data_IF_409497992702
#
_entry.id   IF_409497992702
#
_cell.length_a   1.000
_cell.length_b   1.000
_cell.length_c   1.000
_cell.angle_alpha   90.00
_cell.angle_beta   90.00
_cell.angle_gamma   90.00
#
_symmetry.space_group_name_H-M   'P 1'
#
loop_
_entity.id
_entity.type
_entity.pdbx_description
1 polymer ?
#
# COMPACT_ATOMS: atom_id res chain seq x y z
N UNK A 1 61.62 -3.12 53.57
CA UNK A 1 60.84 -3.49 53.12
C UNK A 1 60.41 -2.33 51.71
N UNK A 2 60.06 -2.81 50.58
CA UNK A 2 59.66 -1.86 49.34
C UNK A 2 58.11 -2.70 49.46
N UNK A 3 56.97 -1.71 49.62
CA UNK A 3 56.03 -2.27 49.37
C UNK A 3 55.14 -2.30 48.36
N UNK A 4 55.02 -3.50 47.22
CA UNK A 4 54.62 -3.47 46.08
C UNK A 4 52.99 -3.22 46.33
N UNK A 5 52.95 -1.55 45.62
CA UNK A 5 51.73 -1.08 45.26
C UNK A 5 50.75 -1.62 44.23
N UNK A 6 50.07 -2.92 44.38
CA UNK A 6 49.34 -3.39 43.26
C UNK A 6 49.16 -2.58 41.92
N UNK A 7 48.62 -2.53 40.69
CA UNK A 7 48.41 -1.92 39.32
C UNK A 7 46.89 -1.68 39.92
N UNK A 8 45.97 -0.65 39.81
CA UNK A 8 44.69 -0.91 39.92
C UNK A 8 44.13 -1.00 38.29
N UNK A 9 44.00 -2.10 37.99
CA UNK A 9 43.00 -2.14 36.75
C UNK A 9 41.77 -1.67 36.76
N UNK A 10 41.13 -1.18 36.07
CA UNK A 10 39.83 -0.30 35.69
C UNK A 10 39.39 -0.94 34.42
N UNK A 11 38.59 -1.49 34.45
CA UNK A 11 37.68 -2.53 33.34
C UNK A 11 36.62 -1.67 32.70
N UNK A 12 36.64 -1.56 31.76
CA UNK A 12 35.33 -0.90 30.79
C UNK A 12 33.99 -1.34 30.96
N UNK A 13 32.99 -1.00 31.36
CA UNK A 13 31.21 -2.06 31.57
C UNK A 13 31.22 -2.09 30.20
N UNK A 14 30.21 -3.41 29.71
CA UNK A 14 29.90 -3.55 28.86
C UNK A 14 28.67 -2.83 28.23
N UNK A 15 28.80 -1.98 27.17
CA UNK A 15 27.52 -1.21 26.51
C UNK A 15 26.45 -2.08 26.25
N UNK A 16 26.62 -3.39 25.43
CA UNK A 16 25.55 -4.47 25.39
C UNK A 16 24.10 -4.34 26.09
N UNK A 17 23.18 -4.28 25.17
CA UNK A 17 21.93 -4.65 26.21
C UNK A 17 21.91 -5.73 26.84
N UNK A 18 21.42 -6.11 27.87
CA UNK A 18 21.24 -7.26 28.71
C UNK A 18 20.24 -8.05 27.84
N UNK A 19 20.63 -9.20 27.36
CA UNK A 19 19.82 -10.50 26.58
C UNK A 19 18.36 -10.70 27.97
N UNK A 20 16.76 -10.34 27.55
CA UNK A 20 15.56 -11.24 28.46
C UNK A 20 16.08 -12.41 29.44
N UNK A 21 16.97 -13.46 28.95
CA UNK A 21 17.22 -14.67 29.23
C UNK A 21 18.74 -14.79 29.56
N UNK A 22 19.10 -13.51 29.87
CA UNK A 22 20.60 -13.47 30.60
C UNK A 22 20.07 -13.67 32.12
N UNK A 23 20.90 -14.61 32.87
CA UNK A 23 20.78 -14.41 34.25
C UNK A 23 21.04 -12.76 35.14
N UNK A 24 20.19 -13.01 36.10
CA UNK A 24 19.95 -11.74 36.70
C UNK A 24 21.53 -11.16 37.71
N UNK A 25 22.07 -12.63 37.82
CA UNK A 25 23.94 -12.28 38.52
C UNK A 25 24.50 -11.53 36.90
N UNK A 26 24.51 -12.51 35.48
CA UNK A 26 25.36 -12.12 35.00
C UNK A 26 24.70 -10.27 33.72
N UNK A 27 23.50 -10.28 34.61
CA UNK A 27 23.25 -8.76 33.28
C UNK A 27 24.07 -7.24 33.95
N UNK A 28 24.68 -7.31 32.92
CA UNK A 28 25.48 -5.96 33.06
C UNK A 28 24.19 -4.72 33.59
N UNK A 29 23.40 -4.59 33.51
CA UNK A 29 22.20 -3.31 33.81
C UNK A 29 22.21 -2.46 32.59
N UNK A 30 22.53 -2.94 31.35
CA UNK A 30 22.10 -2.00 30.52
C UNK A 30 21.18 -2.11 29.71
N UNK A 31 20.46 -1.06 29.52
CA UNK A 31 18.89 -1.13 28.78
C UNK A 31 18.86 0.22 27.45
N UNK A 32 18.29 -0.56 26.15
CA UNK A 32 18.01 0.90 24.99
C UNK A 32 17.00 0.74 24.50
N UNK A 33 16.70 1.95 24.83
CA UNK A 33 15.48 2.52 23.96
C UNK A 33 15.37 1.35 22.77
N UNK A 34 13.90 1.19 22.15
CA UNK A 34 13.57 0.99 20.35
C UNK A 34 13.61 1.85 19.87
N UNK A 35 14.17 1.95 18.61
CA UNK A 35 13.84 3.16 18.00
C UNK A 35 12.57 2.86 16.68
N UNK A 36 12.07 4.22 16.33
CA UNK A 36 10.54 3.35 15.58
C UNK A 36 10.57 3.93 14.47
N UNK A 37 9.98 3.24 13.93
CA UNK A 37 9.73 3.21 12.02
C UNK A 37 8.77 4.63 11.88
N UNK A 38 9.48 5.28 11.13
CA UNK A 38 8.76 6.23 10.11
C UNK A 38 8.00 6.24 8.92
N UNK A 39 7.58 6.99 8.13
CA UNK A 39 7.19 6.74 6.83
C UNK A 39 8.07 7.84 5.63
N UNK A 40 8.27 7.15 4.68
CA UNK A 40 8.75 8.45 3.88
C UNK A 40 7.77 9.59 3.45
N UNK A 41 8.81 10.83 3.90
CA UNK A 41 8.53 12.48 3.59
C UNK A 41 9.22 13.34 3.00
N UNK A 42 10.10 12.48 2.25
CA UNK A 42 11.36 13.35 2.21
C UNK A 42 12.46 14.22 3.08
N UNK A 43 12.08 14.09 4.22
CA UNK A 43 12.64 14.59 5.53
C UNK A 43 13.91 13.47 5.61
N UNK A 44 14.54 14.03 6.19
CA UNK A 44 15.65 13.31 7.63
C UNK A 44 14.90 12.54 8.68
N UNK A 45 14.83 11.09 8.97
CA UNK A 45 14.74 10.42 10.03
C UNK A 45 15.46 9.83 11.15
N UNK A 46 16.45 10.60 12.06
CA UNK A 46 17.03 10.30 12.64
C UNK A 46 16.13 10.01 13.95
N UNK A 47 16.20 8.50 14.26
CA UNK A 47 15.72 8.41 15.60
C UNK A 47 16.89 8.67 16.73
N UNK A 48 17.06 9.38 17.97
CA UNK A 48 17.81 9.10 19.12
C UNK A 48 17.53 8.49 20.03
N UNK A 49 18.46 6.79 20.24
CA UNK A 49 18.25 6.07 21.44
C UNK A 49 18.85 6.68 22.69
N UNK A 50 17.94 6.36 23.48
CA UNK A 50 18.36 6.63 24.98
C UNK A 50 18.86 5.16 25.55
N UNK A 51 20.35 5.35 26.10
CA UNK A 51 20.82 3.92 26.79
C UNK A 51 21.02 4.48 28.24
N UNK A 52 20.43 3.45 28.98
CA UNK A 52 20.27 3.87 30.60
C UNK A 52 21.10 2.89 31.46
N UNK A 53 22.18 2.73 32.02
CA UNK A 53 22.79 1.74 32.88
C UNK A 53 21.68 1.82 34.46
N UNK A 54 20.85 1.01 34.70
CA UNK A 54 20.03 0.71 35.74
C UNK A 54 20.55 0.42 37.17
N UNK A 55 21.68 0.19 36.96
CA UNK A 55 22.64 -0.58 37.81
C UNK A 55 23.24 0.58 38.72
N UNK A 56 23.48 2.00 38.19
CA UNK A 56 23.62 2.87 38.31
C UNK A 56 22.45 4.21 38.96
N UNK A 57 21.43 3.84 38.04
CA UNK A 57 20.15 5.18 37.23
C UNK A 57 20.60 5.80 36.24
N UNK A 58 21.71 6.16 35.67
CA UNK A 58 21.81 7.04 35.05
C UNK A 58 21.91 7.03 33.83
N UNK A 59 21.29 7.79 32.78
CA UNK A 59 21.27 7.65 31.25
C UNK A 59 22.58 8.06 30.57
N UNK A 60 22.81 7.19 29.94
CA UNK A 60 24.30 7.78 29.26
C UNK A 60 24.48 8.33 28.16
N UNK A 61 25.58 9.52 28.02
CA UNK A 61 25.89 10.29 27.24
C UNK A 61 26.26 9.88 25.92
N UNK A 62 25.61 10.12 24.71
CA UNK A 62 26.55 10.42 23.61
C UNK A 62 27.73 11.55 23.24
N UNK A 63 28.49 10.99 22.85
CA UNK A 63 29.73 11.84 22.71
C UNK A 63 30.40 11.73 23.58
N UNK A 64 30.13 10.85 25.15
CA UNK A 64 31.07 10.98 26.29
C UNK A 64 31.08 9.32 26.67
N UNK A 65 29.66 8.72 26.80
CA UNK A 65 29.91 7.35 27.21
C UNK A 65 29.92 6.47 26.40
N UNK A 66 29.11 6.97 25.32
CA UNK A 66 29.12 5.96 23.77
C UNK A 66 29.39 7.03 22.62
N UNK A 67 29.22 6.16 21.03
CA UNK A 67 29.32 6.47 20.14
C UNK A 67 28.35 6.50 19.44
N UNK A 68 27.62 7.23 18.05
CA UNK A 68 26.42 6.47 17.51
C UNK A 68 26.58 7.03 16.43
N UNK A 69 26.83 5.73 15.43
CA UNK A 69 26.76 6.23 13.80
C UNK A 69 25.62 5.27 12.98
N UNK A 70 24.78 5.98 12.15
CA UNK A 70 23.83 5.38 11.33
C UNK A 70 24.14 4.85 9.89
N UNK A 71 23.44 4.36 9.31
CA UNK A 71 23.79 4.01 7.53
C UNK A 71 23.19 5.47 7.05
N UNK A 72 23.83 5.27 5.84
CA UNK A 72 23.99 6.81 5.01
C UNK A 72 23.10 7.34 4.73
N UNK A 73 21.87 6.04 4.40
CA UNK A 73 20.38 6.93 4.20
C UNK A 73 19.54 7.15 4.84
N UNK A 74 19.31 8.25 5.61
CA UNK A 74 18.15 8.87 6.68
C UNK A 74 16.91 8.92 6.27
N UNK A 75 16.71 9.66 4.47
CA UNK A 75 15.81 10.20 4.28
C UNK A 75 14.50 8.84 2.97
N UNK A 76 15.50 7.95 2.64
CA UNK A 76 14.67 7.09 1.63
C UNK A 76 14.06 6.00 2.05
N UNK A 77 13.11 5.37 1.60
CA UNK A 77 12.65 4.04 2.16
C UNK A 77 13.50 3.10 2.16
N UNK A 78 13.72 2.39 3.30
CA UNK A 78 14.85 1.16 3.57
C UNK A 78 14.90 1.19 5.46
N UNK A 79 15.45 0.16 5.74
CA UNK A 79 15.93 -0.08 6.69
C UNK A 79 17.83 0.76 7.29
N UNK A 80 17.14 1.26 8.40
CA UNK A 80 18.49 2.64 9.29
C UNK A 80 19.04 1.59 10.02
N UNK A 81 20.14 1.43 10.16
CA UNK A 81 21.29 0.88 10.73
C UNK A 81 21.89 1.79 11.99
N UNK A 82 21.53 1.77 13.10
CA UNK A 82 21.93 2.24 14.63
C UNK A 82 23.09 1.67 15.02
N UNK A 83 24.40 1.92 14.56
CA UNK A 83 25.59 1.39 15.69
C UNK A 83 25.94 2.16 17.00
N UNK A 84 25.68 1.64 17.96
CA UNK A 84 26.33 2.40 19.31
C UNK A 84 27.65 1.37 19.59
N UNK A 85 28.73 2.54 20.03
CA UNK A 85 29.84 1.95 20.68
C UNK A 85 30.00 2.59 21.35
N UNK A 86 30.41 1.38 22.85
CA UNK A 86 31.47 2.39 24.27
C UNK A 86 32.44 3.26 23.77
N UNK A 87 32.27 3.91 24.51
CA UNK A 87 33.28 5.28 25.20
C UNK A 87 33.50 5.48 26.12
N UNK A 88 34.66 5.53 26.41
CA UNK A 88 35.71 6.09 27.97
C UNK A 88 35.35 4.68 29.14
N UNK A 89 34.80 4.66 29.95
CA UNK A 89 34.16 3.89 31.04
C UNK A 89 33.27 2.38 30.27
N UNK A 90 32.82 2.42 29.07
CA UNK A 90 32.00 1.68 28.27
C UNK A 90 32.89 0.99 27.52
N UNK A 91 32.51 -0.39 26.97
CA UNK A 91 33.24 -0.98 25.98
C UNK A 91 31.89 -1.97 24.89
N UNK A 92 32.96 -2.44 24.01
CA UNK A 92 31.42 -3.71 23.36
C UNK A 92 30.62 -2.08 21.93
N UNK A 93 30.23 -2.74 21.71
CA UNK A 93 29.38 -2.49 20.23
C UNK A 93 28.00 -3.15 19.55
N UNK A 94 26.73 -2.61 19.68
CA UNK A 94 25.26 -3.26 19.54
C UNK A 94 24.89 -2.27 18.35
N UNK A 95 23.84 -2.87 17.67
CA UNK A 95 22.72 -1.67 16.49
C UNK A 95 21.37 -2.60 17.09
N UNK A 96 20.60 -1.10 16.33
CA UNK A 96 19.32 -1.37 16.44
C UNK A 96 19.09 -1.31 15.14
N UNK A 97 17.94 -1.14 14.34
CA UNK A 97 17.32 -0.93 13.35
C UNK A 97 16.00 -0.61 13.32
N UNK A 98 15.54 0.47 12.46
CA UNK A 98 14.28 0.92 12.16
C UNK A 98 14.26 1.05 10.50
N UNK A 99 12.67 0.89 10.54
CA UNK A 99 12.56 1.37 8.96
C UNK A 99 11.68 2.92 8.07
N UNK A 100 12.14 3.24 7.40
CA UNK A 100 11.69 4.00 6.87
C UNK A 100 10.52 3.38 5.92
N UNK A 101 9.23 3.96 5.78
CA UNK A 101 7.88 2.75 5.09
C UNK A 101 8.05 3.49 3.89
N UNK A 102 7.53 2.99 3.03
CA UNK A 102 7.28 3.33 1.35
C UNK A 102 5.65 4.36 2.14
N UNK A 103 5.69 5.26 0.98
CA UNK A 103 4.36 6.00 0.94
C UNK A 103 3.36 5.00 -0.23
N UNK A 104 2.18 4.24 0.20
CA UNK A 104 1.23 4.25 -0.51
C UNK A 104 0.81 4.76 -1.33
N UNK A 105 0.58 4.58 -2.54
CA UNK A 105 0.22 6.17 -3.63
C UNK A 105 -0.89 5.34 -4.62
N UNK A 106 -2.05 5.15 -4.74
CA UNK A 106 -3.28 4.81 -6.02
C UNK A 106 -3.54 5.83 -7.02
N UNK A 107 -3.46 5.54 -8.28
CA UNK A 107 -3.74 5.95 -9.58
C UNK A 107 -4.76 5.62 -9.98
N UNK A 108 -5.89 6.10 -9.90
CA UNK A 108 -6.57 6.12 -10.35
C UNK A 108 -7.81 6.77 -11.73
N UNK A 109 -7.39 6.27 -12.79
CA UNK A 109 -8.60 6.70 -14.20
C UNK A 109 -9.78 6.67 -13.92
N UNK A 110 -10.40 7.68 -14.55
CA UNK A 110 -11.66 8.28 -14.29
C UNK A 110 -12.59 7.01 -15.41
N UNK A 111 -13.84 6.72 -14.52
CA UNK A 111 -14.87 6.14 -14.73
C UNK A 111 -16.01 7.19 -15.66
N UNK A 112 -16.11 6.85 -16.47
CA UNK A 112 -17.64 7.59 -16.87
C UNK A 112 -18.76 7.44 -17.91
N UNK A 113 -19.56 7.72 -18.51
CA UNK A 113 -20.55 7.47 -19.13
C UNK A 113 -21.03 8.78 -19.99
N UNK A 114 -21.73 8.35 -21.24
CA UNK A 114 -22.71 9.19 -21.77
C UNK A 114 -23.78 8.31 -22.58
N UNK A 115 -24.82 8.76 -22.62
CA UNK A 115 -24.91 8.28 -24.16
C UNK A 115 -24.77 8.63 -25.43
N UNK A 116 -24.92 7.49 -26.68
CA UNK A 116 -24.43 7.52 -28.06
C UNK A 116 -24.76 9.00 -28.29
N UNK A 117 -24.37 9.40 -28.72
CA UNK A 117 -23.71 10.67 -29.75
C UNK A 117 -23.03 10.91 -31.08
N UNK A 118 -22.11 9.13 -31.10
CA UNK A 118 -21.56 9.10 -32.49
C UNK A 118 -20.05 9.72 -32.23
N UNK A 119 -19.66 10.47 -30.91
CA UNK A 119 -18.35 10.80 -30.81
C UNK A 119 -17.76 9.88 -29.49
N UNK A 120 -16.53 9.48 -29.83
CA UNK A 120 -15.53 9.06 -28.86
C UNK A 120 -15.83 10.04 -27.41
N UNK A 121 -15.74 8.81 -26.08
CA UNK A 121 -16.16 9.41 -25.23
C UNK A 121 -14.12 8.88 -24.41
N UNK A 122 -13.87 9.87 -24.45
CA UNK A 122 -12.52 10.09 -23.48
C UNK A 122 -12.65 10.52 -22.42
N UNK A 123 -11.80 10.64 -21.62
CA UNK A 123 -11.18 11.30 -20.14
C UNK A 123 -10.18 10.92 -19.85
N UNK A 124 -9.04 11.75 -19.68
CA UNK A 124 -7.80 12.30 -19.03
C UNK A 124 -7.68 12.42 -17.62
N UNK A 125 -8.49 12.49 -16.85
CA UNK A 125 -7.96 12.59 -15.34
C UNK A 125 -7.71 11.44 -15.36
N UNK A 126 -7.16 11.74 -13.72
CA UNK A 126 -5.92 10.41 -13.12
C UNK A 126 -6.25 11.11 -11.74
N UNK A 127 -7.10 10.33 -10.63
CA UNK A 127 -6.79 11.33 -9.51
C UNK A 127 -5.68 10.15 -8.73
N UNK A 128 -5.32 10.92 -7.53
CA UNK A 128 -4.39 10.20 -6.50
C UNK A 128 -4.50 10.47 -5.25
N UNK A 129 -4.68 9.30 -5.12
CA UNK A 129 -4.95 8.88 -3.02
C UNK A 129 -4.07 7.81 -3.01
N UNK A 130 -4.70 7.37 -1.35
CA UNK A 130 -3.60 6.93 -0.13
C UNK A 130 -2.81 8.01 0.17
N UNK A 131 -1.78 7.84 0.48
CA UNK A 131 -0.61 8.86 1.28
C UNK A 131 -0.30 9.73 0.41
N UNK A 132 -0.45 9.58 -1.04
CA UNK A 132 -0.44 10.29 -1.94
C UNK A 132 1.64 10.61 -2.09
N UNK A 133 1.81 11.90 -3.04
CA UNK A 133 3.31 11.90 -3.55
C UNK A 133 4.00 12.96 -2.58
N UNK A 134 4.80 12.94 -2.03
CA UNK A 134 5.63 13.99 -1.51
C UNK A 134 5.70 15.43 -2.21
N UNK A 135 5.18 16.28 -1.49
CA UNK A 135 5.73 18.13 -2.37
C UNK A 135 6.33 17.49 -3.32
N UNK A 136 6.31 18.33 -4.43
CA UNK A 136 7.12 18.54 -5.19
C UNK A 136 7.96 17.10 -6.26
N UNK A 137 7.30 16.23 -5.82
CA UNK A 137 7.49 14.51 -6.31
C UNK A 137 6.08 14.69 -7.33
N UNK A 138 6.09 13.01 -7.63
CA UNK A 138 4.83 12.99 -8.99
C UNK A 138 5.12 12.32 -10.16
N UNK A 139 4.13 12.20 -10.84
CA UNK A 139 4.43 11.23 -12.38
C UNK A 139 3.59 11.96 -13.10
N UNK A 140 3.73 11.80 -14.36
CA UNK A 140 3.33 12.40 -15.93
C UNK A 140 2.17 11.23 -15.93
N UNK A 141 1.25 11.70 -16.71
CA UNK A 141 0.21 10.05 -16.98
C UNK A 141 -0.02 10.62 -18.35
N UNK A 142 -0.61 9.45 -19.37
CA UNK A 142 -0.53 9.18 -20.31
C UNK A 142 -1.80 8.09 -20.63
N UNK A 143 -3.11 9.13 -21.29
CA UNK A 143 -4.24 8.22 -21.08
C UNK A 143 -4.86 8.12 -22.71
N UNK A 144 -4.88 6.47 -22.36
CA UNK A 144 -5.30 6.19 -23.86
C UNK A 144 -6.59 5.41 -24.27
N UNK A 145 -7.30 5.74 -22.96
CA UNK A 145 -8.70 5.16 -23.07
C UNK A 145 -9.89 5.56 -23.88
N UNK A 146 -10.58 5.00 -25.04
CA UNK A 146 -11.36 5.14 -25.56
C UNK A 146 -12.87 4.72 -25.98
N UNK A 147 -13.68 5.11 -26.01
CA UNK A 147 -15.14 4.33 -26.39
C UNK A 147 -16.00 4.74 -27.22
N UNK A 148 -16.25 4.24 -28.26
CA UNK A 148 -17.02 5.15 -30.02
C UNK A 148 -17.94 4.08 -30.05
N UNK A 149 -18.45 3.11 -29.63
CA UNK A 149 -19.66 1.97 -29.86
C UNK A 149 -20.23 2.24 -28.24
N UNK A 150 -21.71 1.77 -28.64
CA UNK A 150 -22.51 1.00 -26.86
C UNK A 150 -21.60 -0.08 -26.95
N UNK A 151 -21.57 0.30 -25.05
CA UNK A 151 -20.91 -0.94 -24.43
C UNK A 151 -20.02 0.00 -23.64
N UNK A 152 -18.75 -0.65 -23.32
CA UNK A 152 -17.69 -0.48 -22.21
C UNK A 152 -16.15 -0.39 -22.76
N UNK A 153 -15.35 0.12 -22.75
CA UNK A 153 -14.53 -0.61 -22.56
C UNK A 153 -13.21 0.19 -21.13
N UNK A 154 -11.77 -0.42 -21.16
CA UNK A 154 -11.28 0.60 -19.77
C UNK A 154 -10.72 1.41 -20.22
N UNK A 155 -10.61 2.86 -19.30
CA UNK A 155 -9.97 3.88 -19.42
C UNK A 155 -8.48 3.64 -19.32
N UNK A 156 -8.10 3.07 -20.26
CA UNK A 156 -6.39 2.43 -19.94
C UNK A 156 -5.50 3.93 -20.02
N UNK A 157 -4.46 3.63 -19.43
CA UNK A 157 -3.61 5.01 -18.98
C UNK A 157 -1.88 4.14 -18.42
N UNK A 158 -1.04 4.74 -19.44
CA UNK A 158 0.20 4.70 -18.54
C UNK A 158 0.72 5.75 -17.74
N UNK A 159 2.06 5.16 -16.50
CA UNK A 159 2.63 6.56 -16.01
C UNK A 159 3.97 6.44 -15.99
N UNK A 160 4.61 7.78 -15.76
CA UNK A 160 6.17 7.57 -15.78
C UNK A 160 6.45 8.79 -14.16
N UNK A 161 7.00 8.28 -13.18
CA UNK A 161 7.83 9.18 -12.48
C UNK A 161 8.36 10.42 -12.95
N UNK A 162 8.19 11.35 -12.35
CA UNK A 162 9.10 12.63 -12.27
C UNK A 162 10.49 12.48 -11.94
N UNK A 163 11.32 13.19 -13.00
CA UNK A 163 12.73 12.88 -12.58
C UNK A 163 13.07 12.92 -10.86
N UNK A 164 12.87 13.55 -10.06
CA UNK A 164 12.72 13.53 -8.80
C UNK A 164 12.06 12.89 -7.91
N UNK A 165 11.19 11.70 -8.28
CA UNK A 165 10.46 10.95 -7.72
C UNK A 165 11.00 9.28 -7.67
N UNK A 166 11.65 9.18 -6.51
CA UNK A 166 12.24 7.87 -6.71
C UNK A 166 11.05 6.83 -6.80
N UNK A 167 11.15 5.98 -7.27
CA UNK A 167 9.84 4.45 -7.20
C UNK A 167 10.16 3.75 -6.36
N UNK A 168 12.11 3.32 -5.36
CA UNK A 168 12.20 3.16 -4.31
C UNK A 168 10.94 3.98 -3.17
N UNK A 169 10.84 4.91 -2.99
CA UNK A 169 9.71 5.30 -1.99
C UNK A 169 8.77 5.41 -1.97
N UNK A 170 7.60 4.50 -3.12
CA UNK A 170 6.51 4.49 -3.20
C UNK A 170 5.95 2.93 -3.39
N UNK A 171 5.03 2.71 -2.99
CA UNK A 171 4.09 1.61 -3.29
C UNK A 171 2.90 1.72 -4.46
N UNK A 172 2.84 2.01 -5.67
CA UNK A 172 1.82 2.30 -6.49
C UNK A 172 1.19 1.44 -6.77
N UNK A 173 -0.18 1.68 -6.41
CA UNK A 173 -1.16 0.69 -7.19
C UNK A 173 -1.97 1.58 -8.29
N UNK A 174 -2.02 0.66 -9.67
CA UNK A 174 -2.88 1.71 -10.52
C UNK A 174 -4.21 1.13 -10.81
N UNK A 175 -4.68 1.35 -10.78
CA UNK A 175 -6.21 1.48 -11.06
C UNK A 175 -7.14 1.70 -12.22
N UNK A 176 -7.89 0.81 -12.98
CA UNK A 176 -8.06 1.45 -14.45
C UNK A 176 -9.70 1.54 -14.47
N UNK A 177 -10.55 2.50 -14.94
CA UNK A 177 -11.65 3.45 -15.20
C UNK A 177 -12.08 2.71 -15.91
N UNK A 178 -13.90 3.05 -16.10
CA UNK A 178 -14.32 2.80 -17.18
C UNK A 178 -15.04 3.98 -18.41
N UNK A 179 -15.00 3.33 -19.31
CA UNK A 179 -15.62 4.44 -20.40
C UNK A 179 -16.69 3.66 -21.08
N UNK A 180 -18.01 3.92 -20.59
CA UNK A 180 -19.66 3.63 -21.29
C UNK A 180 -20.39 4.65 -21.88
N UNK A 181 -20.65 3.80 -22.66
CA UNK A 181 -21.55 4.34 -23.68
C UNK A 181 -22.99 3.61 -23.77
N UNK A 182 -23.79 4.29 -23.68
CA UNK A 182 -24.99 3.61 -23.38
C UNK A 182 -26.25 3.94 -24.55
N UNK A 183 -26.83 3.34 -25.19
CA UNK A 183 -27.27 3.37 -26.54
C UNK A 183 -28.37 4.63 -26.18
N UNK A 184 -29.03 5.76 -26.88
CA UNK A 184 -29.82 6.33 -27.05
C UNK A 184 -31.37 6.09 -26.90
N UNK A 185 -32.27 6.76 -25.97
CA UNK A 185 -33.84 5.95 -25.71
C UNK A 185 -34.39 6.40 -27.29
N UNK A 186 -34.97 4.77 -27.67
CA UNK A 186 -36.16 4.73 -28.66
C UNK A 186 -36.56 6.49 -29.18
N UNK A 187 -37.31 6.85 -30.26
CA UNK A 187 -37.83 7.43 -30.79
C UNK A 187 -39.27 7.73 -30.17
N UNK A 188 -39.77 8.08 -29.14
CA UNK A 188 -41.09 7.80 -29.27
C UNK A 188 -42.16 8.02 -30.46
N UNK A 189 -42.21 7.23 -31.03
CA UNK A 189 -43.39 7.63 -32.13
C UNK A 189 -44.42 7.98 -31.54
N UNK A 190 -45.19 9.13 -32.01
CA UNK A 190 -46.46 9.56 -31.51
C UNK A 190 -47.20 8.90 -31.30
N UNK A 191 -48.39 8.40 -30.53
CA UNK A 191 -49.37 7.49 -30.92
C UNK A 191 -50.46 8.55 -31.71
N UNK A 192 -50.50 7.45 -32.74
CA UNK A 192 -51.26 8.01 -34.19
C UNK A 192 -52.89 8.11 -33.01
N UNK A 193 -53.68 9.15 -33.16
CA UNK A 193 -54.91 9.38 -32.64
C UNK A 193 -55.60 8.47 -33.15
N UNK A 194 -56.34 7.39 -32.26
CA UNK A 194 -57.53 6.47 -32.84
C UNK A 194 -58.57 7.46 -33.23
N UNK A 195 -58.66 7.38 -34.52
CA UNK A 195 -60.16 8.06 -35.06
C UNK A 195 -61.71 7.27 -34.28
N UNK A 196 -62.49 8.26 -34.12
CA UNK A 196 -63.68 7.83 -32.75
C UNK A 196 -64.59 6.65 -33.85
N UNK A 197 -64.82 5.02 -33.72
CA UNK A 197 -65.35 4.84 -34.62
C UNK A 197 -66.97 4.86 -34.49
N UNK A 198 -68.03 5.75 -34.98
CA UNK A 198 -68.97 6.18 -34.33
C UNK A 198 -70.12 5.02 -35.16
N UNK A 199 -70.68 4.05 -34.19
CA UNK A 199 -71.65 3.32 -34.59
C UNK A 199 -72.62 3.14 -33.91
N UNK A 200 -73.86 3.70 -34.74
CA UNK A 200 -74.70 3.46 -34.27
C UNK A 200 -75.60 3.01 -33.66
N UNK A 201 -75.88 2.42 -32.22
CA UNK A 201 -76.77 1.07 -32.36
C UNK A 201 -78.06 1.72 -32.16
N UNK A 202 -78.85 0.31 -32.04
CA UNK A 202 -80.12 0.26 -32.20
C UNK A 202 -80.60 -0.08 -30.78
N UNK A 203 -81.48 0.12 -30.56
CA UNK A 203 -82.38 -0.51 -29.40
C UNK A 203 -82.71 -2.24 -29.17
N UNK A 204 -82.66 -2.69 -28.43
CA UNK A 204 -83.38 -3.52 -27.47
C UNK A 204 -83.34 -4.02 -26.30
N UNK A 205 -84.36 -3.99 -25.53
CA UNK A 205 -84.38 -4.27 -24.13
C UNK A 205 -85.12 -5.52 -23.78
N UNK A 206 -84.05 -6.37 -22.86
CA UNK A 206 -84.90 -7.18 -22.15
C UNK A 206 -84.20 -7.80 -20.70
N UNK A 207 -84.26 -7.81 -19.57
CA UNK A 207 -83.79 -8.26 -18.63
C UNK A 207 -83.49 -9.12 -17.40
N UNK A 208 -82.51 -9.88 -17.02
CA UNK A 208 -82.73 -10.14 -15.69
C UNK A 208 -81.24 -10.97 -14.74
N UNK A 209 -81.27 -10.45 -13.88
CA UNK A 209 -80.14 -10.75 -12.88
C UNK A 209 -79.65 -12.42 -12.43
N UNK A 210 -78.57 -12.67 -11.67
CA UNK A 210 -78.23 -12.07 -10.76
C UNK A 210 -76.83 -12.88 -10.54
N UNK A 211 -76.06 -11.97 -10.28
CA UNK A 211 -74.96 -12.48 -9.17
C UNK A 211 -74.04 -13.44 -8.86
N UNK A 212 -73.15 -13.88 -9.21
CA UNK A 212 -71.57 -14.49 -8.58
C UNK A 212 -70.24 -13.38 -8.31
N UNK A 213 -70.77 -13.63 -7.07
CA UNK A 213 -68.50 -12.89 -6.64
C UNK A 213 -67.84 -13.97 -6.37
N UNK A 214 -66.93 -13.91 -6.83
CA UNK A 214 -65.35 -14.33 -6.63
C UNK A 214 -64.32 -13.57 -6.30
N UNK A 215 -64.13 -14.00 -5.86
CA UNK A 215 -62.77 -13.03 -5.03
C UNK A 215 -61.47 -12.87 -5.66
N UNK A 216 -61.05 -11.29 -5.33
CA UNK A 216 -59.71 -11.32 -5.70
C UNK A 216 -58.77 -11.76 -5.47
N UNK A 217 -57.83 -12.37 -6.32
CA UNK A 217 -56.76 -13.22 -5.58
C UNK A 217 -55.44 -12.56 -5.71
N UNK A 218 -55.32 -12.39 -4.63
CA UNK A 218 -53.81 -11.49 -3.80
C UNK A 218 -52.50 -12.05 -4.31
N UNK A 219 -51.88 -11.52 -5.47
CA UNK A 219 -50.38 -11.96 -5.73
C UNK A 219 -49.98 -11.51 -5.04
N UNK A 220 -49.42 -12.61 -3.93
CA UNK A 220 -48.47 -13.06 -2.93
C UNK A 220 -46.81 -12.38 -3.42
N UNK A 221 -46.31 -11.20 -2.79
CA UNK A 221 -44.62 -10.95 -3.23
C UNK A 221 -44.33 -12.41 -2.64
N UNK A 222 -43.54 -13.02 -3.75
CA UNK A 222 -42.69 -13.67 -3.50
C UNK A 222 -41.21 -13.16 -2.57
N UNK A 223 -40.84 -13.60 -1.17
CA UNK A 223 -39.65 -12.78 -1.24
C UNK A 223 -38.24 -13.90 -1.55
N UNK A 224 -37.64 -13.69 -2.08
CA UNK A 224 -35.95 -14.37 -2.23
C UNK A 224 -35.62 -14.63 -1.17
N UNK A 225 -35.31 -15.93 -1.09
CA UNK A 225 -34.59 -16.07 0.37
C UNK A 225 -33.15 -15.62 0.03
N UNK A 226 -32.40 -15.08 1.15
CA UNK A 226 -31.50 -14.23 1.24
C UNK A 226 -30.11 -15.32 1.34
N UNK A 227 -29.59 -15.22 0.72
CA UNK A 227 -28.32 -16.49 0.58
C UNK A 227 -27.21 -16.04 2.16
N UNK A 228 -27.14 -16.75 2.93
CA UNK A 228 -25.96 -16.71 4.30
C UNK A 228 -25.08 -16.54 3.50
N UNK A 229 -24.23 -15.26 4.07
CA UNK A 229 -22.56 -15.86 3.33
C UNK A 229 -21.83 -17.20 3.96
N UNK A 230 -21.60 -17.66 2.70
CA UNK A 230 -20.70 -18.76 3.27
C UNK A 230 -19.71 -18.44 3.31
N UNK A 231 -18.98 -18.85 4.46
CA UNK A 231 -17.71 -19.04 5.47
C UNK A 231 -16.49 -18.98 3.88
N UNK A 232 -16.10 -18.22 3.56
CA UNK A 232 -14.53 -18.62 2.95
C UNK A 232 -13.54 -19.12 3.91
N UNK A 233 -13.28 -20.72 3.00
CA UNK A 233 -12.62 -21.26 3.82
C UNK A 233 -11.14 -20.73 3.00
N UNK A 234 -10.23 -20.34 3.91
CA UNK A 234 -8.99 -19.59 3.87
C UNK A 234 -8.31 -20.86 3.64
N UNK A 235 -8.00 -20.56 1.65
CA UNK A 235 -6.74 -21.67 1.44
C UNK A 235 -5.91 -20.99 2.19
N UNK A 236 -4.73 -21.75 2.42
CA UNK A 236 -3.56 -21.45 2.53
C UNK A 236 -2.77 -21.74 1.84
N UNK A 237 -2.28 -20.37 0.94
CA UNK A 237 -1.36 -20.99 0.07
C UNK A 237 0.14 -21.40 0.78
N UNK A 238 0.31 -22.94 -0.15
CA UNK A 238 1.34 -23.08 -0.19
C UNK A 238 2.75 -22.42 -0.30
N UNK A 239 3.65 -21.41 0.25
CA UNK A 239 4.47 -20.83 0.54
C UNK A 239 6.01 -21.70 -0.19
N UNK A 240 5.55 -21.41 -1.82
CA UNK A 240 7.36 -22.05 -2.62
C UNK A 240 8.02 -21.03 -2.32
N UNK A 241 9.15 -21.20 -1.97
CA UNK A 241 10.01 -20.64 -1.64
C UNK A 241 10.48 -20.04 -3.26
N UNK A 242 10.77 -18.52 -3.49
CA UNK A 242 11.72 -18.46 -4.14
C UNK A 242 12.65 -18.49 -4.29
N UNK A 243 13.24 -19.03 -5.49
CA UNK A 243 15.01 -19.40 -5.75
C UNK A 243 16.03 -18.31 -5.24
N UNK A 244 16.71 -18.95 -4.04
CA UNK A 244 17.42 -18.31 -3.26
C UNK A 244 18.47 -17.03 -3.88
N UNK A 245 18.97 -16.16 -3.55
CA UNK A 245 20.12 -15.16 -3.99
C UNK A 245 21.26 -16.07 -4.93
N UNK A 246 21.51 -16.79 -5.44
CA UNK A 246 22.48 -17.32 -5.89
C UNK A 246 22.80 -17.29 -7.02
N UNK A 247 21.71 -17.13 -7.81
CA UNK A 247 22.08 -16.73 -9.42
C UNK A 247 22.66 -15.31 -9.58
N UNK A 248 22.18 -14.23 -8.96
CA UNK A 248 23.19 -12.89 -8.46
C UNK A 248 24.86 -12.89 -8.50
N UNK A 249 25.19 -13.74 -7.72
CA UNK A 249 26.97 -14.08 -7.29
C UNK A 249 27.54 -14.43 -9.03
N UNK A 250 26.42 -15.39 -9.67
CA UNK A 250 26.76 -15.92 -10.65
C UNK A 250 27.30 -15.38 -12.01
N UNK A 251 26.40 -14.21 -11.81
CA UNK A 251 26.17 -12.95 -12.88
C UNK A 251 27.01 -12.34 -12.47
N UNK A 252 27.93 -11.39 -11.43
CA UNK A 252 28.44 -10.66 -10.68
C UNK A 252 29.86 -11.42 -11.14
N UNK A 253 30.06 -12.90 -11.08
CA UNK A 253 31.04 -13.28 -11.32
C UNK A 253 31.42 -13.57 -12.83
N UNK A 254 30.33 -13.54 -13.53
CA UNK A 254 30.27 -13.69 -15.22
C UNK A 254 30.71 -12.27 -15.20
N UNK A 255 30.30 -11.21 -15.15
CA UNK A 255 30.87 -10.16 -15.28
C UNK A 255 32.27 -9.80 -15.30
N UNK A 256 32.62 -10.31 -14.14
CA UNK A 256 34.30 -9.49 -13.59
C UNK A 256 35.01 -10.72 -14.79
N UNK A 257 34.64 -11.63 -14.80
CA UNK A 257 35.71 -12.73 -15.47
C UNK A 257 35.24 -12.13 -16.78
N UNK A 258 34.42 -12.18 -17.84
CA UNK A 258 34.81 -10.93 -18.83
C UNK A 258 35.30 -9.84 -18.93
N UNK A 259 35.41 -9.27 -17.68
CA UNK A 259 36.01 -7.63 -18.03
C UNK A 259 37.37 -7.89 -17.76
N UNK A 260 37.95 -8.66 -16.47
CA UNK A 260 39.02 -9.32 -17.01
C UNK A 260 39.79 -10.03 -17.97
N UNK A 261 39.46 -10.65 -18.93
CA UNK A 261 39.63 -10.82 -19.92
C UNK A 261 39.78 -9.47 -21.12
N UNK A 262 38.82 -8.81 -21.26
CA UNK A 262 38.57 -7.46 -22.03
C UNK A 262 39.79 -6.34 -21.44
N UNK A 263 39.98 -6.33 -20.40
CA UNK A 263 41.11 -4.85 -19.83
C UNK A 263 42.71 -5.95 -19.41
N UNK A 264 42.58 -6.96 -19.46
CA UNK A 264 43.51 -7.51 -19.73
C UNK A 264 44.53 -7.29 -18.09
N UNK A 265 43.84 -7.16 -17.26
CA UNK A 265 44.15 -6.70 -15.77
C UNK A 265 43.85 -8.41 -14.72
#
# INVERSE_FOLDING_TARGET
AKESIGDLTVTPKSIIPDDPDTPDDKKTGITVSDPKDSKYDGQEHREVLTVKDTKTGKDLIANKDYTVVYSDDLVNAGTVTIKVSGLGNYSGSFTKTYKITKRLVTLTSATVSKTYDGQALTNTSITVSGDGFVEGEGASYEVTGTQTSVGNSANAFEYKLNEKTLASNYDITKVVGTLTITAAPAPVTPATPSTPSSTTSTTTRTPSAPQVTTPVETVEKETTPKAEPKKEEKVEEEYTPKASPQYYWALINLICAILTVLFGL
#
